data_IF_409040057144
#
_entry.id   IF_409040057144
#
_cell.length_a   1.000
_cell.length_b   1.000
_cell.length_c   1.000
_cell.angle_alpha   90.00
_cell.angle_beta   90.00
_cell.angle_gamma   90.00
#
_symmetry.space_group_name_H-M   'P 1'
#
loop_
_entity.id
_entity.type
_entity.pdbx_description
1 polymer ?
#
# COMPACT_ATOMS: atom_id res chain seq x y z
N UNK A 1 -1.48 17.11 -2.09
CA UNK A 1 -0.14 16.18 -2.67
C UNK A 1 0.66 16.94 -2.33
N UNK A 2 1.61 16.28 -1.32
CA UNK A 2 3.20 17.23 -0.95
C UNK A 2 3.81 16.87 -2.70
N UNK A 3 3.34 17.33 -3.38
CA UNK A 3 4.87 17.41 -4.47
C UNK A 3 5.88 18.45 -3.52
N UNK A 4 6.48 18.65 -2.91
CA UNK A 4 7.43 19.33 -2.25
C UNK A 4 8.41 17.76 -1.68
N UNK A 5 8.94 18.46 -2.55
CA UNK A 5 10.70 17.70 -2.19
C UNK A 5 10.66 15.78 -3.04
N UNK A 6 10.46 15.42 -4.45
CA UNK A 6 10.40 13.81 -5.13
C UNK A 6 11.87 13.79 -5.19
N UNK A 7 12.02 12.54 -4.86
CA UNK A 7 13.53 12.02 -4.96
C UNK A 7 12.90 10.25 -5.66
N UNK A 8 14.34 9.67 -6.60
CA UNK A 8 13.54 8.43 -7.28
C UNK A 8 14.90 7.77 -6.48
N UNK A 9 14.64 6.83 -5.45
CA UNK A 9 15.57 5.64 -5.12
C UNK A 9 15.56 4.67 -5.64
N UNK A 10 16.83 4.11 -6.31
CA UNK A 10 16.60 2.56 -6.89
C UNK A 10 16.34 1.28 -5.64
N UNK A 11 15.94 1.14 -5.38
CA UNK A 11 15.93 -0.31 -4.43
C UNK A 11 15.77 -1.73 -5.44
N UNK A 12 16.58 -2.41 -4.76
CA UNK A 12 17.02 -4.11 -5.32
C UNK A 12 16.12 -4.77 -4.49
N UNK A 13 15.00 -5.45 -5.47
CA UNK A 13 14.46 -6.63 -4.53
C UNK A 13 15.53 -7.85 -4.09
N UNK A 14 15.30 -8.46 -3.60
CA UNK A 14 15.62 -9.44 -3.17
C UNK A 14 15.97 -11.06 -4.47
N UNK A 15 15.13 -10.45 -5.37
CA UNK A 15 15.40 -11.54 -6.48
C UNK A 15 16.19 -10.82 -7.24
N UNK A 16 16.72 -9.80 -6.83
CA UNK A 16 18.16 -9.12 -7.56
C UNK A 16 17.19 -7.91 -9.33
N UNK A 17 16.09 -8.12 -9.13
CA UNK A 17 15.43 -7.16 -9.71
C UNK A 17 15.69 -5.74 -9.03
N UNK A 18 15.74 -4.72 -10.10
CA UNK A 18 15.65 -3.03 -9.92
C UNK A 18 14.48 -3.02 -10.13
N UNK A 19 13.97 -1.65 -9.03
CA UNK A 19 13.02 -0.57 -9.27
C UNK A 19 12.91 0.57 -8.86
N UNK A 20 12.49 1.43 -9.30
CA UNK A 20 12.87 3.33 -8.92
C UNK A 20 11.50 3.44 -7.87
N UNK A 21 11.96 3.46 -6.33
CA UNK A 21 10.95 4.21 -5.34
C UNK A 21 10.89 5.41 -6.10
N UNK A 22 9.37 6.13 -6.42
CA UNK A 22 9.57 7.76 -5.65
C UNK A 22 9.61 7.73 -4.24
N UNK A 23 9.89 8.57 -3.79
CA UNK A 23 9.55 8.93 -2.47
C UNK A 23 10.26 10.40 -1.88
N UNK A 24 9.91 10.81 -0.45
CA UNK A 24 9.96 12.70 -0.48
C UNK A 24 11.65 12.57 -0.18
N UNK A 25 11.94 13.55 -0.63
CA UNK A 25 13.45 14.24 -0.53
C UNK A 25 13.41 14.58 1.01
N UNK A 26 14.13 13.42 1.41
CA UNK A 26 14.22 12.90 3.00
C UNK A 26 15.33 12.25 3.38
N UNK A 27 15.96 12.17 4.88
CA UNK A 27 16.71 11.36 4.98
C UNK A 27 16.15 10.02 4.98
N UNK A 28 17.15 8.40 4.46
CA UNK A 28 16.88 7.33 4.35
C UNK A 28 15.51 7.22 5.66
N UNK A 29 16.33 7.17 6.88
CA UNK A 29 15.93 6.92 8.59
C UNK A 29 14.29 7.70 8.63
N UNK A 30 14.69 8.96 8.31
CA UNK A 30 13.39 10.22 8.59
C UNK A 30 12.03 9.02 7.70
N UNK A 31 12.09 8.83 6.32
CA UNK A 31 11.50 8.30 5.51
C UNK A 31 11.20 7.00 5.84
N UNK A 32 11.42 5.68 6.42
CA UNK A 32 10.95 4.75 6.98
C UNK A 32 10.21 4.85 7.98
N UNK A 33 10.93 5.99 8.85
CA UNK A 33 9.87 6.11 10.01
C UNK A 33 8.60 6.61 10.23
N UNK A 34 8.49 7.47 9.53
CA UNK A 34 7.08 8.38 8.41
C UNK A 34 6.43 7.21 8.19
N UNK A 35 6.94 6.19 7.14
CA UNK A 35 6.09 5.43 6.44
C UNK A 35 5.74 4.01 7.43
N UNK A 36 7.01 3.63 8.70
CA UNK A 36 6.29 2.79 9.89
C UNK A 36 4.88 3.63 10.56
N UNK A 37 5.01 4.57 11.21
CA UNK A 37 3.45 5.44 11.66
C UNK A 37 2.66 5.51 10.10
N UNK A 38 2.59 5.18 9.65
CA UNK A 38 1.14 5.38 8.91
C UNK A 38 0.49 4.28 9.13
N UNK A 39 -0.29 4.60 9.48
CA UNK A 39 -1.94 3.54 10.19
C UNK A 39 -2.39 2.58 8.79
N UNK A 40 -2.28 3.16 7.16
CA UNK A 40 -2.65 2.58 6.16
C UNK A 40 -1.01 2.33 5.35
N UNK A 41 -0.65 1.14 4.77
CA UNK A 41 0.19 0.91 3.76
C UNK A 41 -0.36 -0.13 2.91
N UNK A 42 -0.20 -0.01 1.67
CA UNK A 42 -0.54 -1.17 0.65
C UNK A 42 0.06 -1.10 -0.64
N UNK A 43 -0.08 -2.21 -1.34
CA UNK A 43 0.80 -2.52 -2.65
C UNK A 43 -0.32 -2.17 -3.46
N UNK A 44 -0.38 -1.57 -4.72
CA UNK A 44 -0.95 -1.41 -5.78
C UNK A 44 -0.83 -2.27 -6.79
N UNK A 45 -1.97 -3.34 -6.72
CA UNK A 45 -2.08 -4.54 -7.93
C UNK A 45 -2.46 -4.47 -9.18
N UNK A 46 -2.42 -4.49 -10.43
CA UNK A 46 -3.05 -4.32 -11.11
C UNK A 46 -3.65 -6.06 -11.59
N UNK A 47 -5.10 -6.13 -11.56
CA UNK A 47 -5.31 -7.63 -11.97
C UNK A 47 -5.13 -7.88 -13.35
N UNK A 48 -4.69 -8.91 -13.93
CA UNK A 48 -4.34 -9.30 -15.32
C UNK A 48 -5.53 -9.99 -16.28
N UNK A 49 -6.74 -10.19 -15.74
CA UNK A 49 -8.04 -10.97 -15.93
C UNK A 49 -8.71 -9.48 -16.19
N UNK A 50 -8.75 -8.69 -15.35
CA UNK A 50 -9.91 -7.55 -15.56
C UNK A 50 -9.37 -5.70 -15.78
N UNK A 51 -7.77 -5.84 -15.69
CA UNK A 51 -7.27 -4.80 -15.82
C UNK A 51 -7.29 -3.59 -14.44
N UNK A 52 -8.63 -3.96 -13.68
CA UNK A 52 -8.72 -3.12 -12.57
C UNK A 52 -7.72 -3.15 -11.99
N UNK A 53 -7.63 -2.43 -10.73
CA UNK A 53 -6.47 -1.78 -9.88
C UNK A 53 -7.25 -2.21 -8.18
N UNK A 54 -6.17 -2.90 -7.69
CA UNK A 54 -6.93 -3.35 -6.08
C UNK A 54 -5.77 -3.08 -5.40
N UNK A 55 -5.65 -2.27 -4.60
CA UNK A 55 -4.54 -2.34 -3.04
C UNK A 55 -4.73 -3.74 -2.55
N UNK A 56 -3.26 -4.17 -2.06
CA UNK A 56 -3.34 -4.96 -1.42
C UNK A 56 -3.08 -4.70 -0.03
N UNK A 57 -3.66 -4.82 0.94
CA UNK A 57 -3.41 -4.54 2.47
C UNK A 57 -2.92 -5.41 3.92
N UNK A 58 -2.57 -6.91 2.88
CA UNK A 58 -2.28 -8.07 3.86
C UNK A 58 -0.91 -7.81 3.58
N UNK A 59 0.00 -7.99 4.63
CA UNK A 59 1.56 -7.84 4.70
C UNK A 59 1.84 -9.58 3.54
N UNK A 60 3.17 -9.62 4.02
CA UNK A 60 3.64 -11.04 2.82
C UNK A 60 5.54 -10.95 3.64
N UNK A 61 6.12 -12.12 3.80
CA UNK A 61 7.38 -12.05 4.32
C UNK A 61 8.13 -11.16 3.66
N UNK A 62 7.83 -10.83 2.42
CA UNK A 62 8.60 -9.78 1.23
C UNK A 62 8.01 -8.28 0.99
N UNK A 63 6.61 -8.16 1.54
CA UNK A 63 5.97 -7.24 0.94
C UNK A 63 5.37 -6.68 2.69
N UNK A 64 5.65 -5.39 3.16
CA UNK A 64 5.14 -4.18 4.11
C UNK A 64 3.74 -3.96 3.72
N UNK A 65 2.50 -4.59 4.52
CA UNK A 65 1.23 -3.72 3.73
C UNK A 65 0.43 -4.00 5.43
N UNK A 66 -0.19 -3.00 5.41
CA UNK A 66 -0.95 -2.64 6.69
C UNK A 66 -2.53 -1.97 6.88
N UNK A 67 -3.41 -2.79 7.68
CA UNK A 67 -4.58 -1.76 7.31
C UNK A 67 -5.16 -1.52 9.03
N UNK A 68 -4.18 -0.93 9.63
CA UNK A 68 -5.10 -0.70 10.88
C UNK A 68 -6.35 0.26 11.57
N UNK A 69 -7.01 1.02 10.31
CA UNK A 69 -8.40 1.20 10.61
C UNK A 69 -9.42 0.15 9.99
N UNK A 70 -9.23 -0.78 9.23
CA UNK A 70 -10.33 -1.39 8.71
C UNK A 70 -10.10 -2.81 8.90
N UNK A 71 -8.92 -3.31 8.80
CA UNK A 71 -8.27 -4.55 9.34
C UNK A 71 -8.84 -5.22 7.78
N UNK A 72 -8.55 -4.91 6.31
CA UNK A 72 -8.91 -5.09 5.16
C UNK A 72 -7.62 -5.99 4.60
N UNK A 73 -7.80 -7.27 3.82
CA UNK A 73 -6.78 -7.81 3.41
C UNK A 73 -6.73 -7.18 2.09
N UNK A 74 -7.83 -6.74 1.01
CA UNK A 74 -7.90 -6.44 -0.06
C UNK A 74 -8.71 -5.03 0.15
N UNK A 75 -8.71 -3.88 -0.82
CA UNK A 75 -9.74 -2.93 -1.18
C UNK A 75 -9.31 -2.40 -2.90
N UNK A 76 -10.66 -1.80 -3.20
CA UNK A 76 -10.47 -0.97 -4.59
C UNK A 76 -9.68 0.25 -4.05
N UNK A 77 -9.12 0.85 -4.89
CA UNK A 77 -8.60 2.51 -4.74
C UNK A 77 -9.73 3.27 -4.26
N UNK A 78 -10.82 3.09 -4.49
CA UNK A 78 -11.97 3.88 -4.26
C UNK A 78 -12.87 3.81 -2.76
N UNK A 79 -11.96 2.47 -2.78
CA UNK A 79 -12.85 2.10 -1.05
C UNK A 79 -11.24 2.46 -0.06
N UNK A 80 -10.06 2.83 -0.51
CA UNK A 80 -9.31 2.78 0.17
C UNK A 80 -9.40 3.43 1.93
N UNK A 81 -10.17 4.95 1.82
CA UNK A 81 -10.61 5.62 3.07
C UNK A 81 -11.77 5.36 3.09
N UNK A 82 -12.94 4.44 2.60
CA UNK A 82 -14.38 4.56 3.05
C UNK A 82 -14.38 3.17 3.42
N UNK A 83 -15.27 3.29 4.71
CA UNK A 83 -15.54 2.22 5.63
C UNK A 83 -16.52 1.13 4.36
N UNK A 84 -16.09 -0.03 3.87
CA UNK A 84 -17.86 -0.90 3.34
C UNK A 84 -18.45 -1.07 4.37
N UNK A 85 -19.34 -1.20 3.92
CA UNK A 85 -20.83 -1.64 4.79
C UNK A 85 -20.88 -3.10 4.74
N UNK A 86 -20.51 -3.40 5.76
CA UNK A 86 -20.59 -5.26 5.96
C UNK A 86 -22.33 -5.28 6.17
N UNK A 87 -22.36 -5.69 4.59
CA UNK A 87 -23.82 -6.53 4.75
C UNK A 87 -23.66 -7.99 5.34
N UNK A 88 -24.34 -7.71 6.36
CA UNK A 88 -24.62 -8.14 7.43
C UNK A 88 -25.92 -9.51 7.12
N UNK A 89 -24.84 -10.69 6.41
CA UNK A 89 -25.90 -11.74 5.82
C UNK A 89 -26.95 -12.47 7.57
N UNK A 90 -28.13 -11.84 7.15
CA UNK A 90 -28.89 -12.21 8.17
C UNK A 90 -29.13 -13.60 8.02
N UNK A 91 -28.65 -14.41 8.51
CA UNK A 91 -29.04 -15.78 8.19
C UNK A 91 -30.47 -15.97 9.05
N UNK A 92 -31.55 -16.56 8.26
CA UNK A 92 -32.85 -17.03 8.24
C UNK A 92 -32.92 -18.22 8.56
#
# INVERSE_FOLDING_TARGET
>A
MLTAWEEYKDVVSLDGTKFSQTRPMMSGKTAENICGLCNLVGELIISPKDGARYVRLQASPTLVAKDLIFKREFCTPDHLLIAEEKETKANA
#
